data_IF_333913322670
#
_entry.id   IF_333913322670
#
_cell.length_a   1.000
_cell.length_b   1.000
_cell.length_c   1.000
_cell.angle_alpha   90.00
_cell.angle_beta   90.00
_cell.angle_gamma   90.00
#
_symmetry.space_group_name_H-M   'P 1'
#
loop_
_entity.id
_entity.type
_entity.pdbx_description
1 polymer ?
#
# COMPACT_ATOMS: atom_id res chain seq x y z
N UNK A 1 2.04 -0.07 9.77
CA UNK A 1 0.89 0.30 10.94
C UNK A 1 1.69 -0.71 12.11
N UNK A 2 1.23 -0.84 13.15
CA UNK A 2 1.70 -1.52 14.50
C UNK A 2 1.33 -2.72 14.31
N UNK A 3 -0.02 -3.47 13.60
CA UNK A 3 0.28 -4.67 13.63
C UNK A 3 0.01 -5.44 12.32
N UNK A 4 1.00 -4.70 11.49
CA UNK A 4 1.50 -5.00 10.31
C UNK A 4 2.71 -5.48 10.04
N UNK A 5 3.22 -6.83 9.87
CA UNK A 5 4.65 -8.00 9.94
C UNK A 5 4.67 -7.97 8.45
N UNK A 6 5.76 -6.98 8.07
CA UNK A 6 6.35 -7.62 7.00
C UNK A 6 7.36 -8.69 6.31
N UNK A 7 7.18 -9.21 5.17
CA UNK A 7 7.98 -10.62 4.86
C UNK A 7 9.26 -10.46 4.60
N UNK A 8 9.95 -11.01 4.74
CA UNK A 8 11.29 -11.02 4.56
C UNK A 8 11.85 -10.24 3.44
N UNK A 9 10.81 -10.46 2.53
CA UNK A 9 11.14 -9.97 0.65
C UNK A 9 10.46 -8.71 0.61
N UNK A 10 10.43 -7.77 1.54
CA UNK A 10 9.03 -6.93 1.21
C UNK A 10 10.00 -6.03 0.39
N UNK A 11 11.08 -5.60 0.42
CA UNK A 11 12.17 -4.78 0.02
C UNK A 11 12.46 -4.83 -1.13
N UNK A 12 12.74 -6.19 -0.89
CA UNK A 12 12.76 -6.94 -2.80
C UNK A 12 11.70 -6.77 -3.80
N UNK A 13 10.56 -7.18 -3.63
CA UNK A 13 9.46 -6.69 -4.21
C UNK A 13 9.50 -4.71 -4.34
N UNK A 14 9.18 -4.34 -3.80
CA UNK A 14 8.98 -2.72 -3.62
C UNK A 14 10.33 -1.94 -4.08
N UNK A 15 11.69 -2.37 -3.72
CA UNK A 15 12.56 -0.98 -4.65
C UNK A 15 12.72 -1.01 -5.83
N UNK A 16 12.27 -2.18 -6.57
CA UNK A 16 12.98 -2.34 -8.00
C UNK A 16 12.21 -1.45 -8.84
N UNK A 17 10.84 -0.18 -8.32
CA UNK A 17 9.99 -0.08 -9.50
C UNK A 17 10.95 1.52 -9.49
N UNK A 18 11.16 1.91 -8.39
CA UNK A 18 12.01 3.28 -7.93
C UNK A 18 13.41 3.29 -9.01
N UNK A 19 13.65 2.47 -9.78
CA UNK A 19 14.68 2.61 -10.94
C UNK A 19 14.04 3.62 -12.03
N UNK A 20 12.67 3.75 -12.11
CA UNK A 20 12.02 4.83 -12.84
C UNK A 20 12.19 6.23 -11.87
N UNK A 21 12.28 7.03 -12.31
CA UNK A 21 12.65 8.53 -11.79
C UNK A 21 11.41 9.12 -11.62
N UNK A 22 10.42 9.06 -11.65
CA UNK A 22 9.40 9.36 -12.01
C UNK A 22 8.25 8.74 -10.78
N UNK A 23 8.49 7.55 -10.44
CA UNK A 23 7.77 6.75 -9.61
C UNK A 23 8.06 7.52 -7.65
N UNK A 24 7.04 8.14 -7.42
CA UNK A 24 6.83 8.46 -6.42
C UNK A 24 6.65 7.79 -5.43
N UNK A 25 5.83 6.95 -5.54
CA UNK A 25 5.90 5.44 -4.18
C UNK A 25 4.76 4.29 -4.68
N UNK A 26 5.58 3.30 -4.19
CA UNK A 26 4.90 1.98 -4.44
C UNK A 26 3.90 1.02 -3.03
N UNK A 27 3.04 1.11 -3.26
CA UNK A 27 2.38 0.09 -2.51
C UNK A 27 2.10 -1.13 -2.97
N UNK A 28 1.94 -1.78 -1.60
CA UNK A 28 0.93 -3.76 -1.60
C UNK A 28 0.14 -3.75 -1.14
N UNK A 29 0.02 -4.71 -1.28
CA UNK A 29 -1.80 -5.65 -0.68
C UNK A 29 -1.65 -5.11 1.02
N UNK A 30 -2.65 -4.73 1.20
CA UNK A 30 -2.99 -5.55 2.98
C UNK A 30 -4.24 -6.97 2.62
N UNK A 31 -3.06 -7.54 3.90
CA UNK A 31 -3.35 -9.32 3.78
C UNK A 31 -4.17 -9.29 5.29
N UNK A 32 -4.92 -9.83 6.17
CA UNK A 32 -5.19 -9.89 7.81
C UNK A 32 -4.34 -11.74 7.70
N UNK A 33 -3.36 -11.42 8.71
CA UNK A 33 -2.62 -12.72 9.30
C UNK A 33 -3.29 -13.46 9.79
N UNK A 34 -4.63 -13.11 10.27
CA UNK A 34 -5.59 -13.77 11.40
C UNK A 34 -6.86 -14.46 10.42
N UNK A 35 -6.13 -15.13 9.91
CA UNK A 35 -7.36 -15.71 8.67
C UNK A 35 -8.52 -17.29 9.35
N UNK A 36 -8.64 -17.12 10.79
CA UNK A 36 -9.24 -18.29 11.39
C UNK A 36 -10.74 -18.53 11.95
N UNK A 37 -11.22 -17.05 12.00
CA UNK A 37 -12.23 -16.76 12.45
C UNK A 37 -13.48 -16.67 11.14
N UNK A 38 -14.39 -16.69 11.47
CA UNK A 38 -15.47 -16.41 10.72
C UNK A 38 -15.88 -14.91 10.09
N UNK A 39 -15.35 -14.20 11.51
CA UNK A 39 -15.25 -12.43 11.16
C UNK A 39 -13.92 -11.92 10.28
N UNK A 40 -13.35 -12.39 10.59
CA UNK A 40 -11.64 -12.23 10.18
C UNK A 40 -11.51 -13.06 8.23
N UNK A 41 -12.30 -13.72 8.11
CA UNK A 41 -12.64 -14.33 7.28
C UNK A 41 -13.18 -13.33 6.55
N UNK A 42 -14.60 -13.08 6.78
CA UNK A 42 -15.27 -12.14 5.95
C UNK A 42 -14.93 -10.72 5.73
N UNK A 43 -13.94 -9.89 6.85
CA UNK A 43 -13.50 -8.93 6.74
C UNK A 43 -12.34 -8.30 5.65
N UNK A 44 -11.53 -9.91 5.63
CA UNK A 44 -10.50 -10.22 5.01
C UNK A 44 -11.16 -9.92 3.24
N UNK A 45 -12.54 -11.17 3.22
CA UNK A 45 -13.16 -11.05 1.71
C UNK A 45 -13.74 -9.52 1.49
N UNK A 46 -13.73 -8.60 2.20
CA UNK A 46 -14.19 -7.22 2.20
C UNK A 46 -13.17 -6.15 1.48
N UNK A 47 -11.80 -6.32 1.87
CA UNK A 47 -10.89 -5.51 1.69
C UNK A 47 -10.11 -6.43 0.34
N UNK A 48 -10.22 -7.65 -0.09
CA UNK A 48 -9.98 -8.66 -1.16
C UNK A 48 -9.82 -7.86 -2.36
N UNK A 49 -11.15 -7.68 -2.67
CA UNK A 49 -11.76 -6.64 -3.84
C UNK A 49 -11.04 -5.64 -4.49
N UNK A 50 -10.65 -4.68 -3.65
CA UNK A 50 -9.75 -3.41 -3.39
C UNK A 50 -7.91 -3.85 -3.64
N UNK A 51 -7.68 -4.60 -2.81
CA UNK A 51 -6.34 -4.66 -2.96
C UNK A 51 -5.96 -5.72 -4.11
N UNK A 52 -6.54 -6.85 -4.72
CA UNK A 52 -6.50 -7.63 -5.67
C UNK A 52 -6.79 -6.83 -7.28
N UNK A 53 -7.91 -6.34 -6.78
CA UNK A 53 -8.40 -5.70 -8.64
C UNK A 53 -8.28 -3.98 -8.48
N UNK A 54 -8.94 -3.34 -7.77
CA UNK A 54 -9.51 -2.09 -8.13
C UNK A 54 -8.13 -1.15 -8.08
N UNK A 55 -7.18 -1.31 -6.90
CA UNK A 55 -6.08 -1.15 -6.74
C UNK A 55 -4.84 -0.61 -7.88
N UNK A 56 -4.78 -1.97 -8.73
CA UNK A 56 -3.88 -2.42 -10.11
C UNK A 56 -4.79 -1.87 -11.44
N UNK A 57 -6.49 -1.78 -11.19
CA UNK A 57 -7.10 -0.83 -12.04
C UNK A 57 -6.51 0.53 -12.03
N UNK A 58 -7.29 1.55 -10.90
CA UNK A 58 -6.54 2.63 -10.47
C UNK A 58 -4.78 3.21 -10.92
N UNK A 59 -4.29 2.22 -10.59
CA UNK A 59 -2.58 2.42 -11.12
C UNK A 59 -2.35 2.53 -13.13
N UNK A 60 -3.64 0.89 -13.27
CA UNK A 60 -3.33 1.03 -15.13
C UNK A 60 -3.65 3.04 -15.53
N UNK A 61 -5.11 3.47 -14.88
CA UNK A 61 -5.46 4.31 -15.25
C UNK A 61 -5.33 5.89 -14.81
N UNK A 62 -3.98 5.59 -14.00
CA UNK A 62 -2.94 7.08 -13.32
C UNK A 62 -3.68 7.67 -12.27
N UNK A 63 -4.51 6.87 -11.34
CA UNK A 63 -5.19 6.96 -9.84
C UNK A 63 -4.96 5.51 -9.34
N UNK A 64 -3.25 5.75 -8.78
CA UNK A 64 -3.16 4.95 -7.65
C UNK A 64 -3.45 5.20 -6.52
N UNK A 65 -3.91 4.45 -5.70
CA UNK A 65 -4.04 4.85 -4.24
C UNK A 65 -3.08 4.79 -3.24
N UNK A 66 -2.84 5.57 -2.55
CA UNK A 66 -2.18 5.33 -0.96
C UNK A 66 -2.81 5.25 0.13
N UNK A 67 -3.13 4.08 0.22
CA UNK A 67 -3.71 3.26 1.37
C UNK A 67 -2.64 2.87 2.61
N UNK A 68 -2.34 4.08 3.66
CA UNK A 68 -1.75 3.94 4.80
C UNK A 68 -0.36 3.12 5.29
N UNK A 69 -0.75 2.07 4.93
CA UNK A 69 0.34 0.59 5.53
C UNK A 69 1.26 0.60 4.47
N UNK A 70 2.16 -0.90 4.39
CA UNK A 70 2.62 -1.34 3.06
C UNK A 70 2.89 -0.84 2.41
N UNK A 71 3.96 0.74 1.86
CA UNK A 71 4.41 1.05 1.21
C UNK A 71 5.70 1.60 0.99
N UNK A 72 5.83 1.85 0.45
CA UNK A 72 7.80 2.80 -0.10
C UNK A 72 7.51 4.00 -0.80
N UNK A 73 8.07 5.20 -0.13
CA UNK A 73 7.68 6.24 -0.65
C UNK A 73 9.07 6.67 -1.46
N UNK A 74 9.52 7.78 -2.51
CA UNK A 74 10.49 8.93 -2.61
C UNK A 74 10.33 9.75 -1.86
N UNK A 75 11.17 9.64 -0.53
CA UNK A 75 11.53 10.96 0.17
C UNK A 75 12.13 12.92 -0.77
N UNK A 76 12.36 12.81 -1.45
CA UNK A 76 11.99 13.74 -2.56
C UNK A 76 11.24 14.05 -2.82
N UNK A 77 9.85 13.31 -3.09
CA UNK A 77 8.46 13.40 -3.77
C UNK A 77 7.60 14.07 -2.84
N UNK A 78 7.40 13.65 -1.24
CA UNK A 78 6.82 14.13 -0.40
C UNK A 78 7.70 15.54 0.46
N UNK A 79 8.86 15.20 0.31
CA UNK A 79 9.03 16.73 0.48
C UNK A 79 8.63 18.28 -0.59
N UNK A 80 8.53 17.12 -1.79
CA UNK A 80 8.34 18.32 -2.87
C UNK A 80 6.92 18.73 -2.78
N UNK A 81 5.60 17.69 -2.23
CA UNK A 81 4.37 18.17 -1.69
C UNK A 81 3.94 18.91 -0.59
N UNK A 82 5.29 18.69 0.23
CA UNK A 82 4.72 19.70 1.68
C UNK A 82 5.13 19.05 3.09
N UNK A 83 5.56 17.89 2.60
CA UNK A 83 5.18 16.75 3.89
C UNK A 83 3.74 16.35 3.49
N UNK A 84 3.42 15.37 4.61
CA UNK A 84 1.96 14.66 5.07
C UNK A 84 1.07 15.92 5.58
N UNK A 85 -0.07 15.89 5.75
CA UNK A 85 -0.98 16.39 6.61
C UNK A 85 -1.73 15.54 7.02
N UNK A 86 -1.71 16.18 9.08
CA UNK A 86 -2.19 15.89 9.57
C UNK A 86 -4.37 15.64 9.13
N UNK A 87 -4.34 14.51 9.06
CA UNK A 87 -6.08 13.86 9.14
C UNK A 87 -6.08 12.55 9.54
N UNK A 88 -7.51 12.70 9.52
CA UNK A 88 -8.25 10.65 10.27
C UNK A 88 -7.47 9.85 9.26
N UNK A 89 -7.44 10.34 7.70
CA UNK A 89 -6.83 9.64 6.72
C UNK A 89 -5.60 9.92 6.33
N UNK A 90 -5.02 10.27 6.79
CA UNK A 90 -3.35 11.16 6.07
C UNK A 90 -2.59 10.35 5.46
#
# INVERSE_FOLDING_TARGET
>A
DTDHVPMPNFLERMMGYFRDPDVAFVVGPQVYGNYDSAVTKAAESQQFLFHALIQRAGNRYGAPMFVGTNNVVRVAAVRQVGGLYDSITE
#
